data_IF_326694060465
#
_entry.id   IF_326694060465
#
_cell.length_a   1.000
_cell.length_b   1.000
_cell.length_c   1.000
_cell.angle_alpha   90.00
_cell.angle_beta   90.00
_cell.angle_gamma   90.00
#
_symmetry.space_group_name_H-M   'P 1'
#
loop_
_entity.id
_entity.type
_entity.pdbx_description
1 polymer ?
#
# COMPACT_ATOMS: atom_id res chain seq x y z
N UNK A 1 -23.78 -8.34 16.36
CA UNK A 1 -25.01 -8.10 15.17
C UNK A 1 -23.50 -7.67 14.01
N UNK A 2 -24.12 -8.64 13.15
CA UNK A 2 -23.20 -8.80 11.90
C UNK A 2 -23.36 -7.41 11.26
N UNK A 3 -22.14 -6.55 11.56
CA UNK A 3 -21.79 -5.14 10.88
C UNK A 3 -22.28 -4.83 9.72
N UNK A 4 -23.29 -3.98 9.40
CA UNK A 4 -23.39 -3.46 8.00
C UNK A 4 -22.17 -3.57 7.03
N UNK A 5 -21.13 -3.08 7.41
CA UNK A 5 -20.15 -2.66 6.42
C UNK A 5 -18.72 -3.83 6.58
N UNK A 6 -18.60 -4.75 7.75
CA UNK A 6 -17.82 -5.95 7.60
C UNK A 6 -18.53 -7.50 8.26
N UNK A 7 -18.15 -8.19 7.80
CA UNK A 7 -17.88 -9.70 8.66
C UNK A 7 -17.20 -9.84 9.66
N UNK A 8 -17.93 -9.41 11.33
CA UNK A 8 -18.14 -9.53 12.47
C UNK A 8 -17.12 -11.13 12.69
N UNK A 9 -15.79 -11.19 13.19
CA UNK A 9 -15.81 -12.48 13.79
C UNK A 9 -16.24 -12.81 15.25
N UNK A 10 -16.31 -14.05 15.69
CA UNK A 10 -16.93 -13.77 16.82
C UNK A 10 -15.98 -14.21 18.10
N UNK A 11 -15.38 -13.71 17.94
CA UNK A 11 -13.81 -13.16 18.92
C UNK A 11 -13.40 -11.62 19.09
N UNK A 12 -14.37 -10.94 20.63
CA UNK A 12 -14.37 -10.14 21.19
C UNK A 12 -12.92 -9.86 21.59
N UNK A 13 -11.79 -9.07 21.14
CA UNK A 13 -10.56 -9.14 21.34
C UNK A 13 -10.57 -7.48 22.87
N UNK A 14 -9.64 -7.47 23.77
CA UNK A 14 -10.13 -6.80 24.90
C UNK A 14 -8.46 -6.33 25.27
N UNK A 15 -7.76 -7.22 25.27
CA UNK A 15 -5.79 -6.78 25.47
C UNK A 15 -5.20 -7.24 24.50
N UNK A 16 -4.07 -6.90 24.23
CA UNK A 16 -3.10 -7.37 23.59
C UNK A 16 -2.00 -6.81 23.71
N UNK A 17 -0.98 -8.26 23.72
CA UNK A 17 0.99 -7.51 24.09
C UNK A 17 1.49 -8.18 23.14
N UNK A 18 2.60 -7.62 23.15
CA UNK A 18 3.32 -7.90 21.53
C UNK A 18 2.34 -9.06 20.71
N UNK A 19 2.78 -10.03 20.38
CA UNK A 19 2.42 -11.31 19.42
C UNK A 19 0.87 -12.29 20.27
N UNK A 20 0.40 -11.29 20.79
CA UNK A 20 -0.47 -12.13 22.05
C UNK A 20 -1.67 -11.38 21.93
N UNK A 21 -3.00 -11.84 22.08
CA UNK A 21 -4.22 -10.97 22.06
C UNK A 21 -5.53 -12.12 23.30
N UNK A 22 -5.94 -11.35 24.03
CA UNK A 22 -6.73 -11.78 24.98
C UNK A 22 -8.76 -11.30 24.44
N UNK A 23 -8.97 -12.38 24.71
CA UNK A 23 -10.75 -12.22 24.31
C UNK A 23 -11.47 -11.52 25.75
N UNK A 24 -12.45 -11.17 25.28
CA UNK A 24 -13.57 -11.08 26.72
C UNK A 24 -13.52 -12.04 27.53
N UNK A 25 -13.79 -13.32 27.47
CA UNK A 25 -13.66 -14.63 28.09
C UNK A 25 -12.13 -14.73 28.76
N UNK A 26 -11.25 -14.02 28.65
CA UNK A 26 -9.89 -14.20 29.47
C UNK A 26 -9.45 -15.51 28.11
N UNK A 27 -9.79 -15.82 27.22
CA UNK A 27 -9.31 -16.63 26.06
C UNK A 27 -7.68 -16.35 25.82
N UNK A 28 -6.50 -16.21 25.86
CA UNK A 28 -5.39 -15.54 24.89
C UNK A 28 -5.01 -16.43 23.84
N UNK A 29 -4.78 -15.87 22.91
CA UNK A 29 -4.51 -16.18 21.64
C UNK A 29 -3.09 -15.84 20.86
N UNK A 30 -2.18 -16.73 20.36
CA UNK A 30 -1.49 -16.20 19.72
C UNK A 30 -1.55 -15.58 18.04
N UNK A 31 -1.41 -14.09 18.09
CA UNK A 31 -1.66 -13.34 16.96
C UNK A 31 -0.93 -13.79 15.57
N UNK A 32 -0.96 -14.56 14.82
CA UNK A 32 0.05 -15.18 13.64
C UNK A 32 -1.25 -14.08 12.72
N UNK A 33 -2.01 -13.58 12.67
CA UNK A 33 -2.65 -12.61 11.49
C UNK A 33 -2.57 -11.18 11.78
N UNK A 34 -1.62 -10.62 12.95
CA UNK A 34 -0.99 -9.37 13.08
C UNK A 34 -1.97 -8.02 12.37
N UNK A 35 -3.51 -8.20 12.48
CA UNK A 35 -4.76 -7.60 11.70
C UNK A 35 -4.27 -7.41 10.32
N UNK A 36 -4.27 -8.13 9.42
CA UNK A 36 -4.27 -8.29 8.05
C UNK A 36 -2.67 -7.55 7.95
N UNK A 37 -1.59 -7.91 8.93
CA UNK A 37 -0.18 -7.36 8.30
C UNK A 37 -0.01 -5.93 9.10
N UNK A 38 -0.94 -5.10 10.19
CA UNK A 38 -1.03 -3.96 10.37
C UNK A 38 0.10 -3.70 11.07
N UNK A 39 0.00 -4.49 12.19
CA UNK A 39 0.95 -4.38 13.48
C UNK A 39 2.03 -5.66 13.72
N UNK A 40 2.93 -5.35 12.41
CA UNK A 40 4.40 -5.86 12.63
C UNK A 40 5.35 -6.22 13.85
N UNK A 41 5.46 -4.87 14.61
CA UNK A 41 6.14 -4.99 15.86
C UNK A 41 4.96 -5.35 17.21
N UNK A 42 3.73 -5.95 16.55
CA UNK A 42 3.19 -6.42 17.71
C UNK A 42 2.03 -5.18 18.27
N UNK A 43 1.31 -5.77 19.39
CA UNK A 43 0.15 -5.17 20.07
C UNK A 43 0.81 -4.03 21.08
N UNK A 44 0.95 -3.12 21.72
CA UNK A 44 1.11 -2.44 22.96
C UNK A 44 3.31 -2.40 22.95
N UNK A 45 3.46 -2.30 22.03
CA UNK A 45 5.20 -1.85 21.57
C UNK A 45 5.65 -0.58 21.89
N UNK A 46 6.47 -0.32 23.17
CA UNK A 46 7.04 0.37 24.30
C UNK A 46 6.56 2.24 23.12
N UNK A 47 8.17 1.66 22.39
CA UNK A 47 8.39 2.81 21.52
C UNK A 47 7.48 3.36 20.75
N UNK A 48 6.53 2.27 20.18
CA UNK A 48 5.40 3.01 19.24
C UNK A 48 4.55 3.76 20.50
N UNK A 49 4.07 3.27 21.33
CA UNK A 49 3.45 3.97 22.68
C UNK A 49 3.85 5.04 23.41
N UNK A 50 5.07 5.36 23.65
CA UNK A 50 5.85 6.38 23.97
C UNK A 50 5.86 7.89 22.84
N UNK A 51 6.00 7.13 21.66
CA UNK A 51 6.17 8.10 20.95
C UNK A 51 4.89 9.00 20.20
N UNK A 52 3.68 7.94 20.59
CA UNK A 52 2.38 8.27 19.98
C UNK A 52 2.21 9.61 21.42
N UNK A 53 2.43 8.85 22.86
CA UNK A 53 1.93 9.92 24.00
C UNK A 53 2.47 10.92 23.85
N UNK A 54 3.94 11.41 23.82
CA UNK A 54 4.39 12.14 23.23
C UNK A 54 4.30 13.18 22.77
N UNK A 55 3.95 12.80 21.96
CA UNK A 55 3.45 13.77 20.55
C UNK A 55 2.10 14.06 20.64
N UNK A 56 0.83 13.39 21.49
CA UNK A 56 -0.45 13.75 21.82
C UNK A 56 -0.31 14.79 22.74
N UNK A 57 0.48 14.51 23.73
CA UNK A 57 0.53 15.88 25.09
C UNK A 57 1.16 16.80 24.71
N UNK A 58 1.72 17.18 23.60
CA UNK A 58 2.37 18.37 22.92
C UNK A 58 1.46 18.99 21.59
N UNK A 59 1.32 18.28 20.77
CA UNK A 59 -0.01 18.93 19.19
C UNK A 59 -0.32 17.55 18.63
N UNK A 60 -1.76 17.15 19.20
CA UNK A 60 -2.21 16.39 18.02
C UNK A 60 -2.23 16.26 16.57
N UNK A 61 -2.91 18.09 16.12
CA UNK A 61 -2.70 17.68 14.89
C UNK A 61 -2.98 19.35 14.82
N UNK A 62 -2.25 20.05 13.68
CA UNK A 62 -2.18 20.97 12.64
C UNK A 62 -2.07 20.65 11.06
N UNK A 63 -2.85 22.03 10.36
CA UNK A 63 -3.34 21.63 9.24
C UNK A 63 -1.66 21.55 8.45
N UNK A 64 -0.91 20.83 7.15
CA UNK A 64 -0.11 20.77 6.73
C UNK A 64 0.75 22.06 6.32
N UNK A 65 0.28 23.16 6.32
CA UNK A 65 0.83 24.84 6.40
C UNK A 65 1.55 24.80 7.56
N UNK A 66 1.21 24.59 8.74
CA UNK A 66 1.89 24.41 9.94
C UNK A 66 3.30 23.78 10.18
N UNK A 67 4.46 23.90 10.16
CA UNK A 67 5.32 22.87 10.72
C UNK A 67 5.59 22.55 11.62
N UNK A 68 6.27 21.01 11.51
CA UNK A 68 5.60 20.07 12.79
C UNK A 68 7.05 19.52 12.55
N UNK A 69 7.85 19.46 13.30
CA UNK A 69 9.47 19.12 13.00
C UNK A 69 9.35 17.38 13.12
N UNK A 70 8.53 16.71 13.66
CA UNK A 70 8.52 15.39 13.55
C UNK A 70 7.62 14.23 12.29
N UNK A 71 6.79 15.26 11.26
CA UNK A 71 6.44 15.62 10.28
C UNK A 71 7.75 15.80 9.22
N UNK A 72 8.16 16.70 9.48
CA UNK A 72 9.62 16.99 8.60
C UNK A 72 10.51 15.39 8.23
N UNK A 73 10.69 15.45 10.05
CA UNK A 73 11.74 13.92 10.28
C UNK A 73 11.31 12.73 9.31
N UNK A 74 9.69 12.77 10.23
CA UNK A 74 8.94 11.59 8.85
C UNK A 74 9.29 11.64 7.23
N UNK A 75 9.13 12.44 6.74
CA UNK A 75 9.34 12.81 5.24
C UNK A 75 11.06 12.67 4.82
N UNK A 76 11.69 13.37 5.57
CA UNK A 76 13.16 12.92 5.07
C UNK A 76 13.53 11.40 5.41
N UNK A 77 13.67 10.76 6.32
CA UNK A 77 13.51 9.36 7.09
C UNK A 77 12.87 8.10 5.88
N UNK A 78 11.47 8.86 5.17
CA UNK A 78 11.02 8.34 4.01
C UNK A 78 11.69 8.07 2.82
N UNK A 79 12.19 9.35 2.93
CA UNK A 79 12.74 9.53 1.37
C UNK A 79 14.43 8.78 1.22
N UNK A 80 15.01 9.19 2.74
CA UNK A 80 16.51 8.64 2.48
C UNK A 80 15.81 6.61 2.72
N UNK A 81 15.28 6.46 2.98
CA UNK A 81 14.86 4.84 2.96
C UNK A 81 14.33 4.33 1.77
N UNK A 82 13.33 5.42 0.55
CA UNK A 82 13.01 4.88 -0.44
C UNK A 82 14.60 4.54 -1.44
N UNK A 83 14.20 3.38 -2.49
CA UNK A 83 14.81 3.10 -3.49
C UNK A 83 15.68 4.82 -4.03
N UNK A 84 16.60 4.63 -4.63
CA UNK A 84 17.12 5.74 -5.26
C UNK A 84 16.48 6.52 -5.78
N UNK A 85 16.64 7.77 -6.03
CA UNK A 85 15.82 8.73 -6.88
C UNK A 85 14.05 9.12 -6.75
N UNK A 86 13.59 8.22 -5.67
CA UNK A 86 12.38 8.05 -5.39
C UNK A 86 12.24 8.90 -3.94
N UNK A 87 12.43 10.78 -3.91
CA UNK A 87 12.93 11.30 -2.86
C UNK A 87 11.65 12.48 -2.69
N UNK A 88 10.23 12.29 -2.96
CA UNK A 88 9.36 13.12 -2.56
C UNK A 88 8.55 12.13 -1.45
N UNK A 89 7.57 12.81 -0.86
CA UNK A 89 7.04 11.70 -0.12
C UNK A 89 5.39 12.77 0.43
N UNK A 90 4.02 11.80 -0.18
CA UNK A 90 2.90 12.45 0.29
C UNK A 90 2.27 11.95 1.25
N UNK A 91 2.24 12.33 2.26
CA UNK A 91 1.60 11.44 3.46
C UNK A 91 -0.18 11.79 3.51
N UNK A 92 -0.67 10.43 4.24
CA UNK A 92 -1.99 10.20 4.15
C UNK A 92 -2.94 9.70 5.26
N UNK A 93 -3.65 8.77 5.20
CA UNK A 93 -4.17 8.15 6.51
C UNK A 93 -4.46 6.66 6.19
N UNK A 94 -4.45 6.33 4.97
CA UNK A 94 -4.74 4.74 4.55
C UNK A 94 -4.13 4.43 3.25
N UNK A 95 -3.72 3.41 3.02
CA UNK A 95 -2.85 2.64 2.10
C UNK A 95 -4.21 2.95 0.60
N UNK A 96 -5.30 3.29 0.85
CA UNK A 96 -6.42 3.24 -0.70
C UNK A 96 -5.95 4.87 -1.24
N UNK A 97 -6.01 5.81 0.07
CA UNK A 97 -5.42 7.24 -0.20
C UNK A 97 -4.22 7.70 -0.57
N UNK A 98 -3.26 6.31 -0.51
CA UNK A 98 -1.73 6.31 -1.15
C UNK A 98 -1.98 6.09 -2.39
N UNK A 99 -2.42 4.85 -2.75
CA UNK A 99 -2.64 4.53 -4.15
C UNK A 99 -3.72 5.77 -4.74
N UNK A 100 -5.20 6.02 -4.49
CA UNK A 100 -5.12 7.52 -5.03
C UNK A 100 -4.54 8.63 -5.37
N UNK A 101 -3.41 8.65 -4.63
CA UNK A 101 -2.58 9.68 -4.95
C UNK A 101 -1.84 9.15 -5.88
N UNK A 102 -1.00 8.14 -6.19
CA UNK A 102 0.19 7.56 -7.15
C UNK A 102 -0.86 7.86 -8.29
N UNK A 103 -2.02 6.65 -8.46
CA UNK A 103 -2.99 7.07 -9.68
C UNK A 103 -3.30 8.59 -10.32
N UNK A 104 -3.25 9.26 -9.33
CA UNK A 104 -3.32 10.79 -9.81
C UNK A 104 -1.96 11.76 -10.38
N UNK A 105 -1.04 11.31 -9.55
CA UNK A 105 0.33 11.52 -9.64
C UNK A 105 0.81 11.18 -11.22
N UNK A 106 0.43 10.22 -11.63
CA UNK A 106 1.15 8.99 -13.04
C UNK A 106 0.16 9.91 -14.36
N UNK A 107 -0.94 9.80 -13.99
CA UNK A 107 -2.05 10.60 -14.80
C UNK A 107 -1.72 12.54 -14.68
N UNK A 108 -1.24 12.62 -13.96
CA UNK A 108 -1.07 14.27 -14.19
C UNK A 108 0.73 14.47 -14.25
N UNK A 109 1.49 13.22 -13.98
CA UNK A 109 2.95 13.52 -15.07
C UNK A 109 3.00 12.99 -16.36
N UNK A 110 2.05 11.82 -17.04
CA UNK A 110 1.84 11.53 -18.16
C UNK A 110 1.19 12.45 -19.09
N UNK A 111 0.17 12.92 -18.42
CA UNK A 111 -0.85 13.43 -19.41
C UNK A 111 -1.87 12.47 -20.06
N UNK A 112 -1.58 11.17 -19.84
CA UNK A 112 -2.32 9.91 -20.11
C UNK A 112 -3.45 9.47 -18.91
N UNK A 113 -4.19 8.57 -19.65
CA UNK A 113 -5.57 7.91 -18.93
C UNK A 113 -5.39 6.45 -18.16
N UNK A 114 -5.09 5.41 -19.13
CA UNK A 114 -4.94 4.21 -18.93
C UNK A 114 -3.84 3.68 -18.00
N UNK A 115 -4.43 3.07 -17.48
CA UNK A 115 -4.00 2.37 -15.90
C UNK A 115 -4.12 0.82 -16.06
N UNK A 116 -3.14 -0.05 -15.80
CA UNK A 116 -2.62 -1.40 -16.56
C UNK A 116 -3.06 -1.80 -14.64
N UNK A 117 -3.43 -2.64 -14.30
CA UNK A 117 -3.39 -3.50 -12.76
C UNK A 117 -3.59 -5.42 -13.32
N UNK A 118 -3.39 -5.68 -11.90
CA UNK A 118 -3.01 -7.27 -12.15
C UNK A 118 -4.59 -8.21 -11.86
N UNK A 119 -4.93 -8.88 -12.61
CA UNK A 119 -5.91 -10.03 -12.21
C UNK A 119 -4.98 -10.52 -10.72
N UNK A 120 -6.47 -10.29 -10.09
CA UNK A 120 -6.57 -11.14 -8.62
C UNK A 120 -5.90 -9.56 -7.54
N UNK A 121 -5.29 -8.87 -8.02
CA UNK A 121 -4.90 -7.87 -7.49
C UNK A 121 -5.81 -6.86 -6.57
N UNK A 122 -5.34 -6.15 -5.34
CA UNK A 122 -6.21 -5.95 -4.10
C UNK A 122 -5.25 -4.17 -4.13
N UNK A 123 -6.12 -3.03 -4.68
CA UNK A 123 -5.74 -1.74 -3.98
C UNK A 123 -6.37 -1.27 -3.58
N UNK A 124 -7.25 -1.14 -2.55
CA UNK A 124 -8.22 -0.52 -2.22
C UNK A 124 -9.73 -0.43 -2.11
N UNK A 125 -10.21 0.77 -1.52
CA UNK A 125 -11.89 0.94 -2.01
C UNK A 125 -12.31 2.25 -2.01
N UNK A 126 -11.65 3.27 -1.91
CA UNK A 126 -12.25 4.25 -2.55
C UNK A 126 -12.18 4.59 -4.37
N UNK A 127 -13.08 4.93 -4.98
CA UNK A 127 -13.80 4.85 -6.28
C UNK A 127 -12.88 4.90 -7.33
N UNK A 128 -11.43 5.34 -7.56
CA UNK A 128 -10.40 5.27 -7.83
C UNK A 128 -9.19 3.88 -8.07
N UNK A 129 -9.35 3.76 -7.05
CA UNK A 129 -8.05 2.57 -6.12
C UNK A 129 -8.37 1.43 -6.31
N UNK A 130 -10.25 1.37 -6.10
CA UNK A 130 -11.44 0.28 -6.48
C UNK A 130 -11.69 -0.47 -7.90
N UNK A 131 -10.99 0.84 -8.71
CA UNK A 131 -11.55 0.50 -10.09
C UNK A 131 -9.99 -0.54 -10.57
N UNK A 132 -8.82 -0.48 -10.09
CA UNK A 132 -8.14 -1.18 -10.07
C UNK A 132 -8.01 -2.42 -9.10
N UNK A 133 -8.97 -2.70 -8.60
CA UNK A 133 -8.87 -3.87 -7.55
C UNK A 133 -9.74 -4.54 -8.45
N UNK A 134 -9.19 -6.08 -8.65
CA UNK A 134 -9.62 -7.10 -9.55
C UNK A 134 -11.11 -7.72 -8.89
N UNK A 135 -11.07 -8.19 -8.06
CA UNK A 135 -12.07 -9.00 -8.03
C UNK A 135 -13.67 -8.22 -7.65
N UNK A 136 -14.72 -8.49 -8.85
CA UNK A 136 -16.01 -8.01 -9.40
C UNK A 136 -17.07 -8.44 -8.25
N UNK A 137 -16.68 -9.07 -6.81
CA UNK A 137 -17.41 -8.89 -5.62
C UNK A 137 -16.99 -7.33 -4.87
N UNK A 138 -15.88 -6.78 -5.10
CA UNK A 138 -16.28 -5.41 -4.79
C UNK A 138 -16.54 -4.31 -5.36
N UNK A 139 -16.56 -4.68 -6.82
CA UNK A 139 -16.73 -3.39 -7.38
C UNK A 139 -18.24 -3.12 -8.14
N UNK A 140 -18.80 -3.99 -8.49
CA UNK A 140 -20.65 -4.70 -9.16
C UNK A 140 -21.27 -3.44 -8.65
N UNK A 141 -21.43 -3.40 -7.38
CA UNK A 141 -22.84 -2.53 -6.95
C UNK A 141 -22.21 -1.26 -6.92
N UNK A 142 -21.03 -0.78 -7.29
CA UNK A 142 -21.00 0.55 -7.18
C UNK A 142 -20.55 1.52 -8.70
N UNK A 143 -20.59 0.16 -9.74
CA UNK A 143 -20.12 1.15 -11.21
C UNK A 143 -21.01 1.77 -11.71
N UNK A 144 -20.93 2.82 -12.77
CA UNK A 144 -19.08 3.03 -13.08
C UNK A 144 -18.50 3.41 -12.87
N UNK A 145 -17.30 2.67 -12.23
CA UNK A 145 -15.98 3.71 -11.25
C UNK A 145 -15.05 4.11 -12.16
N UNK A 146 -13.63 4.76 -11.90
CA UNK A 146 -12.97 5.10 -12.66
C UNK A 146 -12.17 4.48 -14.05
N UNK A 147 -12.66 5.07 -15.24
CA UNK A 147 -12.36 4.43 -16.59
C UNK A 147 -10.95 4.41 -16.70
N UNK A 148 -10.99 3.77 -18.34
CA UNK A 148 -9.28 3.60 -18.70
C UNK A 148 -8.63 2.28 -18.10
N UNK A 149 -9.37 1.15 -16.72
CA UNK A 149 -8.08 0.55 -16.66
C UNK A 149 -8.41 -1.01 -17.04
N UNK A 150 -7.23 -1.60 -17.48
CA UNK A 150 -6.84 -2.83 -18.03
C UNK A 150 -6.47 -3.36 -17.09
N UNK A 151 -7.44 -4.88 -16.79
CA UNK A 151 -6.27 -5.98 -15.94
C UNK A 151 -5.70 -6.96 -16.84
N UNK A 152 -4.23 -7.58 -16.98
CA UNK A 152 -3.49 -8.40 -17.37
C UNK A 152 -3.14 -9.41 -16.30
N UNK A 153 -2.92 -10.47 -17.08
CA UNK A 153 -2.86 -11.89 -15.64
C UNK A 153 -1.40 -11.49 -14.97
N UNK A 154 -1.48 -11.76 -13.55
CA UNK A 154 -0.61 -11.37 -12.77
C UNK A 154 0.67 -12.42 -12.94
N UNK A 155 2.07 -11.39 -13.25
CA UNK A 155 3.40 -12.57 -13.42
C UNK A 155 3.41 -12.95 -15.02
N UNK A 156 2.90 -12.47 -16.19
CA UNK A 156 2.41 -12.92 -17.25
C UNK A 156 3.25 -11.62 -18.12
N UNK A 157 4.54 -11.75 -18.21
CA UNK A 157 5.23 -10.73 -18.64
C UNK A 157 4.85 -10.25 -19.97
N UNK A 158 4.64 -11.27 -21.29
CA UNK A 158 3.89 -11.09 -22.61
C UNK A 158 2.64 -10.39 -22.58
N UNK A 159 1.69 -10.95 -21.52
CA UNK A 159 0.73 -9.88 -21.22
C UNK A 159 0.62 -8.30 -20.91
N UNK A 160 1.76 -8.57 -20.43
CA UNK A 160 2.22 -7.28 -19.89
C UNK A 160 2.18 -6.26 -20.87
N UNK A 161 3.61 -6.94 -21.19
CA UNK A 161 3.94 -5.95 -22.36
C UNK A 161 3.33 -5.45 -23.34
N UNK A 162 2.55 -6.15 -23.57
CA UNK A 162 1.65 -6.16 -25.29
C UNK A 162 0.61 -5.11 -24.48
N UNK A 163 0.22 -5.05 -23.00
CA UNK A 163 -0.73 -4.18 -22.64
C UNK A 163 -0.14 -2.38 -22.40
N UNK A 164 1.01 -2.76 -22.27
CA UNK A 164 1.74 -1.14 -22.14
C UNK A 164 1.50 -0.54 -23.51
N UNK A 165 1.29 0.38 -23.74
CA UNK A 165 1.03 1.44 -24.93
C UNK A 165 1.39 3.15 -24.82
N UNK A 166 1.16 4.19 -25.86
CA UNK A 166 1.52 5.51 -25.54
C UNK A 166 0.74 5.84 -24.65
N UNK A 167 -0.18 5.66 -24.34
CA UNK A 167 -1.52 6.02 -24.17
C UNK A 167 -1.75 5.61 -22.60
N UNK A 168 -0.52 4.76 -21.97
CA UNK A 168 -0.42 4.21 -20.67
C UNK A 168 0.02 5.19 -19.75
N UNK A 169 -0.49 5.46 -18.95
CA UNK A 169 -0.20 6.80 -17.81
C UNK A 169 1.06 5.76 -16.28
N UNK A 170 0.31 4.52 -16.31
CA UNK A 170 0.79 3.43 -15.08
C UNK A 170 0.57 2.05 -15.12
N UNK A 171 1.65 1.40 -15.31
CA UNK A 171 1.33 0.09 -14.26
C UNK A 171 1.13 0.18 -12.97
N UNK A 172 0.21 -0.49 -12.15
CA UNK A 172 0.29 -0.72 -10.75
C UNK A 172 -0.19 -2.10 -10.19
N UNK A 173 1.01 -1.95 -9.30
CA UNK A 173 1.15 -3.85 -9.08
C UNK A 173 2.15 -3.80 -7.69
N UNK A 174 1.33 -5.41 -7.28
CA UNK A 174 1.95 -5.48 -5.53
C UNK A 174 3.09 -6.88 -6.03
N UNK A 175 4.27 -6.41 -5.64
CA UNK A 175 5.42 -7.54 -5.89
C UNK A 175 5.24 -8.88 -4.96
N UNK A 176 4.56 -8.83 -4.44
CA UNK A 176 3.74 -9.81 -3.64
C UNK A 176 2.09 -9.88 -3.44
N UNK A 177 1.09 -10.47 -4.57
CA UNK A 177 -0.43 -10.38 -4.31
C UNK A 177 -0.51 -10.77 -2.86
N UNK A 178 -0.85 -10.25 -1.56
CA UNK A 178 -1.37 -10.92 -0.62
C UNK A 178 -3.06 -11.06 -0.61
N UNK A 179 -3.90 -10.93 -1.12
CA UNK A 179 -5.22 -10.80 -0.89
C UNK A 179 -5.61 -11.71 -1.97
N UNK A 180 -4.60 -11.07 -3.06
CA UNK A 180 -4.54 -12.68 -4.24
C UNK A 180 -4.13 -14.30 -3.98
N UNK A 181 -4.04 -14.20 -2.34
CA UNK A 181 -3.50 -15.52 -2.26
C UNK A 181 -2.32 -15.80 -1.79
N UNK A 182 -1.55 -15.04 -1.44
CA UNK A 182 0.07 -14.85 -1.43
C UNK A 182 0.60 -15.51 -2.60
N UNK A 183 0.87 -14.48 -3.75
CA UNK A 183 1.56 -14.73 -4.62
C UNK A 183 3.04 -13.97 -4.82
N UNK A 184 3.78 -14.18 -4.45
CA UNK A 184 4.93 -13.61 -5.06
C UNK A 184 5.12 -13.48 -6.31
N UNK A 185 5.53 -12.44 -7.13
CA UNK A 185 6.02 -12.42 -8.28
C UNK A 185 7.38 -13.35 -8.99
N UNK A 186 7.54 -12.93 -9.73
CA UNK A 186 8.71 -13.32 -10.47
C UNK A 186 9.43 -12.48 -10.74
N UNK A 187 10.72 -12.28 -9.98
CA UNK A 187 12.03 -10.76 -10.24
C UNK A 187 11.44 -10.63 -11.92
N UNK A 188 11.97 -11.61 -12.50
CA UNK A 188 12.30 -11.45 -13.98
C UNK A 188 10.33 -10.57 -14.61
N UNK A 189 9.35 -10.75 -13.78
CA UNK A 189 8.50 -9.98 -13.96
C UNK A 189 8.55 -8.68 -14.00
N UNK A 190 8.78 -8.34 -12.87
CA UNK A 190 8.89 -7.04 -11.87
C UNK A 190 9.83 -5.95 -13.10
N UNK A 191 11.36 -7.02 -13.36
CA UNK A 191 12.42 -5.84 -13.70
C UNK A 191 12.12 -5.83 -15.52
N UNK A 192 11.12 -7.10 -16.03
CA UNK A 192 10.54 -6.47 -17.33
C UNK A 192 9.14 -5.51 -17.35
N UNK A 193 8.12 -5.51 -16.10
CA UNK A 193 7.08 -4.50 -15.97
C UNK A 193 8.66 -2.88 -16.09
N UNK A 194 9.07 -2.64 -15.24
CA UNK A 194 10.12 -1.67 -14.71
C UNK A 194 10.51 -1.27 -16.80
N UNK A 195 11.16 -2.15 -17.33
CA UNK A 195 11.79 -1.80 -18.51
C UNK A 195 10.84 -1.41 -19.49
N UNK A 196 9.71 -2.17 -19.88
CA UNK A 196 8.38 -1.53 -20.74
C UNK A 196 7.56 -0.26 -20.31
N UNK A 197 7.85 -0.15 -19.24
CA UNK A 197 7.09 1.54 -18.32
C UNK A 197 8.13 2.29 -18.57
N UNK A 198 9.13 2.11 -18.51
CA UNK A 198 10.31 2.89 -18.96
C UNK A 198 10.65 3.28 -20.23
N UNK A 199 10.21 1.85 -21.29
CA UNK A 199 10.26 2.59 -22.81
C UNK A 199 9.00 3.05 -23.05
N UNK A 200 7.83 3.07 -22.58
CA UNK A 200 6.64 3.93 -23.45
C UNK A 200 6.23 5.21 -22.36
N UNK A 201 7.14 5.37 -21.34
CA UNK A 201 7.53 6.53 -20.51
C UNK A 201 5.98 6.56 -19.62
N UNK A 202 5.39 5.38 -19.34
CA UNK A 202 4.08 5.07 -18.41
C UNK A 202 5.09 4.82 -16.48
N UNK A 203 4.53 5.79 -16.03
CA UNK A 203 5.07 5.45 -14.68
C UNK A 203 4.74 3.55 -13.61
N UNK A 204 5.81 3.10 -13.44
CA UNK A 204 5.83 2.31 -12.61
C UNK A 204 5.06 2.22 -11.31
N UNK A 205 3.89 2.05 -10.30
CA UNK A 205 3.78 1.77 -8.99
C UNK A 205 3.69 0.72 -8.43
N UNK A 206 4.97 0.42 -7.62
CA UNK A 206 4.57 -0.81 -6.36
C UNK A 206 3.43 -0.55 -5.21
N UNK A 207 3.21 -1.34 -5.21
CA UNK A 207 1.50 -1.17 -3.97
C UNK A 207 2.55 -1.89 -3.21
N UNK A 208 2.93 -1.03 -2.25
CA UNK A 208 4.05 -1.94 -0.92
C UNK A 208 2.89 -1.62 0.23
N UNK A 209 1.55 -1.44 0.16
CA UNK A 209 0.86 -1.28 1.03
C UNK A 209 0.54 -2.75 2.09
N UNK A 210 0.80 -3.75 1.55
CA UNK A 210 1.28 -4.69 2.53
C UNK A 210 2.30 -5.64 2.40
N UNK A 211 3.08 -5.34 1.41
CA UNK A 211 4.54 -5.98 0.94
C UNK A 211 5.86 -5.42 1.38
N UNK A 212 5.45 -3.92 1.83
CA UNK A 212 7.05 -2.66 2.34
C UNK A 212 6.94 -2.92 4.12
N UNK A 213 7.08 -1.95 4.81
CA UNK A 213 7.71 -1.34 5.67
C UNK A 213 8.34 -3.04 6.72
N UNK A 214 9.03 -3.44 5.87
CA UNK A 214 10.18 -5.04 6.58
C UNK A 214 9.40 -6.21 6.37
N UNK A 215 8.19 -6.65 5.79
CA UNK A 215 6.95 -7.73 5.61
C UNK A 215 7.67 -8.59 4.60
N UNK A 216 8.50 -8.65 3.97
CA UNK A 216 9.60 -9.63 2.86
C UNK A 216 10.45 -9.67 3.38
N UNK A 217 11.73 -9.29 4.28
CA UNK A 217 12.28 -9.20 4.44
C UNK A 217 13.36 -8.05 4.25
N UNK A 218 13.35 -7.50 3.61
CA UNK A 218 14.00 -6.12 2.91
C UNK A 218 12.80 -4.86 3.32
N UNK A 219 13.29 -3.79 3.76
CA UNK A 219 12.57 -2.51 3.91
C UNK A 219 11.07 -2.74 3.19
N UNK A 220 11.82 -2.09 1.94
CA UNK A 220 11.00 -2.43 0.35
C UNK A 220 11.23 -3.96 -0.67
N UNK A 221 10.07 -4.48 -0.91
CA UNK A 221 10.00 -5.48 -1.58
C UNK A 221 10.52 -4.92 -3.15
N UNK A 222 10.86 -3.80 -3.48
CA UNK A 222 11.75 -3.29 -4.86
C UNK A 222 12.96 -3.94 -4.49
N UNK A 223 13.72 -3.61 -3.23
CA UNK A 223 15.07 -4.42 -3.10
C UNK A 223 15.11 -5.76 -3.68
N UNK A 224 14.28 -6.64 -3.06
CA UNK A 224 14.96 -7.78 -3.72
C UNK A 224 13.91 -8.14 -4.83
N UNK A 225 13.27 -7.69 -5.44
CA UNK A 225 13.12 -7.63 -7.22
C UNK A 225 14.04 -6.52 -8.13
N UNK A 226 15.17 -6.23 -7.30
CA UNK A 226 16.04 -5.03 -8.29
C UNK A 226 15.32 -4.32 -8.80
N UNK A 227 13.95 -3.66 -8.31
CA UNK A 227 13.08 -2.56 -9.22
C UNK A 227 13.52 -1.85 -8.34
N UNK A 228 13.54 -0.19 -9.19
CA UNK A 228 13.72 1.30 -8.61
C UNK A 228 12.24 1.75 -9.52
N UNK A 229 10.61 1.52 -8.79
CA UNK A 229 9.73 2.20 -9.18
C UNK A 229 9.53 3.41 -9.58
N UNK A 230 8.66 4.15 -10.22
CA UNK A 230 8.71 6.01 -9.84
C UNK A 230 7.56 6.12 -8.87
N UNK A 231 6.80 5.82 -8.25
CA UNK A 231 6.50 5.41 -6.86
C UNK A 231 5.62 4.29 -6.60
N UNK A 232 6.23 4.18 -5.07
CA UNK A 232 5.88 3.29 -3.22
C UNK A 232 4.80 3.83 -3.01
N UNK A 233 3.55 2.91 -2.76
CA UNK A 233 2.58 3.20 -1.65
C UNK A 233 2.95 2.20 -0.40
N UNK A 234 2.51 2.55 0.85
CA UNK A 234 2.68 2.23 1.80
C UNK A 234 2.03 2.57 2.89
N UNK A 235 1.62 1.57 3.58
CA UNK A 235 0.73 2.12 5.23
C UNK A 235 0.68 1.07 5.35
N UNK A 236 -0.27 0.04 6.45
CA UNK A 236 0.03 -0.99 7.80
C UNK A 236 0.98 -0.92 8.27
N UNK A 237 1.76 -1.64 7.74
CA UNK A 237 2.88 -1.80 8.83
C UNK A 237 3.68 -0.54 9.47
N UNK A 238 3.30 1.05 8.26
CA UNK A 238 3.85 2.44 8.33
C UNK A 238 3.65 2.78 9.88
N UNK A 239 2.41 2.69 10.21
CA UNK A 239 1.91 3.05 11.74
C UNK A 239 1.70 2.01 12.84
N UNK A 240 2.29 0.71 12.47
CA UNK A 240 1.65 -0.27 13.61
C UNK A 240 0.40 -0.33 14.28
N UNK A 241 -0.61 -0.08 13.13
CA UNK A 241 -1.88 -0.28 13.67
C UNK A 241 -2.20 1.42 13.57
N UNK A 242 -1.61 2.29 13.87
CA UNK A 242 -2.69 3.85 13.81
C UNK A 242 -2.37 3.93 12.43
N UNK A 243 -3.79 4.90 11.83
CA UNK A 243 -3.96 5.13 10.60
C UNK A 243 -2.75 6.19 10.12
N UNK A 244 -2.04 5.51 9.00
CA UNK A 244 -1.00 6.71 8.11
C UNK A 244 -0.64 5.58 6.87
N UNK A 245 -0.63 6.44 5.95
CA UNK A 245 -0.21 6.06 4.42
C UNK A 245 0.86 7.28 3.95
N UNK A 246 1.49 6.51 3.10
CA UNK A 246 2.33 7.40 2.37
C UNK A 246 2.12 7.29 0.90
N UNK A 247 2.90 8.03 -0.26
CA UNK A 247 2.94 7.60 -1.87
C UNK A 247 4.63 8.53 -1.43
N UNK A 248 5.27 7.59 -1.48
CA UNK A 248 6.95 7.91 -2.36
C UNK A 248 6.84 8.04 -3.76
N UNK A 249 7.43 8.95 -4.16
CA UNK A 249 7.66 9.19 -5.86
C UNK A 249 9.21 9.94 -6.10
N UNK A 250 9.03 10.05 -7.48
CA UNK A 250 9.71 10.48 -8.09
C UNK A 250 10.31 12.13 -8.61
#
# INVERSE_FOLDING_TARGET
>A
MSGFVFSEKPIELVEGDGAHVTDSNGTEYLDMGASYACVPLGHGHEAVQDAVSDQLSRVTYVQASYPVEIRTKLYELLAETAPKTVDKVWLCNSGTEANEAALKFARAATGNSKIISTKRGFHGRTMGALATTWKDKYKKDYEPLMGDVEFVTYDDAEEMAAAIDDDTAAVIVEPVQGEGGINPARKKFLQRVRVETATSGAALIFDEVQTGMGRTGTLWASEWADVVPDMITSAKGLGNGLPVGATLCR
#
